data_IF_942267150391
#
_entry.id   IF_942267150391
#
_cell.length_a   1.000
_cell.length_b   1.000
_cell.length_c   1.000
_cell.angle_alpha   90.00
_cell.angle_beta   90.00
_cell.angle_gamma   90.00
#
_symmetry.space_group_name_H-M   'P 1'
#
loop_
_entity.id
_entity.type
_entity.pdbx_description
1 polymer ?
#
# COMPACT_ATOMS: atom_id res chain seq x y z
N UNK A 1 -5.87 -0.45 27.90
CA UNK A 1 -5.36 -0.95 27.06
C UNK A 1 -6.11 -0.31 25.65
N UNK A 2 -5.43 0.38 25.08
CA UNK A 2 -5.99 1.29 23.70
C UNK A 2 -5.32 0.48 22.83
N UNK A 3 -6.63 0.18 22.18
CA UNK A 3 -6.10 -0.99 20.74
C UNK A 3 -5.64 0.12 19.36
N UNK A 4 -4.94 -0.99 19.24
CA UNK A 4 -4.09 -0.31 18.04
C UNK A 4 -4.95 0.92 16.63
N UNK A 5 -5.93 0.59 16.54
CA UNK A 5 -7.05 1.67 15.85
C UNK A 5 -7.53 2.86 17.07
N UNK A 6 -7.54 2.57 18.20
CA UNK A 6 -7.62 3.97 18.81
C UNK A 6 -6.49 4.84 18.51
N UNK A 7 -5.50 4.42 18.41
CA UNK A 7 -4.14 5.22 18.40
C UNK A 7 -4.15 5.62 16.94
N UNK A 8 -4.53 5.48 15.60
CA UNK A 8 -4.57 5.41 14.20
C UNK A 8 -5.81 7.03 14.07
N UNK A 9 -7.34 6.93 14.60
CA UNK A 9 -8.01 7.35 14.73
C UNK A 9 -7.54 9.23 15.47
N UNK A 10 -6.61 9.15 16.60
CA UNK A 10 -6.30 10.40 16.98
C UNK A 10 -5.32 10.58 16.71
N UNK A 11 -4.41 9.87 14.95
CA UNK A 11 -3.43 11.31 14.50
C UNK A 11 -3.70 11.44 13.03
N UNK A 12 -5.15 10.83 13.32
CA UNK A 12 -5.43 10.85 11.44
C UNK A 12 -6.84 11.47 11.21
N UNK A 13 -7.05 12.85 12.00
CA UNK A 13 -8.68 13.78 12.70
C UNK A 13 -8.44 14.83 12.06
N UNK A 14 -7.24 15.48 12.03
CA UNK A 14 -7.14 17.62 12.48
C UNK A 14 -6.75 18.11 11.46
N UNK A 15 -5.79 17.32 10.45
CA UNK A 15 -5.36 18.11 9.29
C UNK A 15 -5.05 17.60 7.82
N UNK A 16 -6.15 18.24 6.72
CA UNK A 16 -6.02 17.94 5.42
C UNK A 16 -4.60 17.41 4.94
N UNK A 17 -3.38 18.16 5.44
CA UNK A 17 -2.05 18.58 5.13
C UNK A 17 -1.28 17.22 5.91
N UNK A 18 -2.05 16.68 6.98
CA UNK A 18 -1.35 15.56 7.30
C UNK A 18 -2.31 14.34 6.60
N UNK A 19 -3.13 14.23 6.10
CA UNK A 19 -4.04 13.09 5.06
C UNK A 19 -3.22 13.07 3.26
N UNK A 20 -2.57 14.33 3.12
CA UNK A 20 -1.84 13.97 1.76
C UNK A 20 -0.70 13.44 1.88
N UNK A 21 0.03 14.31 2.91
CA UNK A 21 1.75 13.62 3.80
C UNK A 21 1.54 12.14 4.11
N UNK A 22 0.58 11.68 4.29
CA UNK A 22 0.49 10.05 4.83
C UNK A 22 0.14 9.42 3.28
N UNK A 23 -0.21 9.56 2.48
CA UNK A 23 -0.79 9.22 0.98
C UNK A 23 0.47 9.35 0.62
N UNK A 24 0.85 10.42 0.19
CA UNK A 24 2.43 10.19 -0.57
C UNK A 24 3.22 9.20 0.30
N UNK A 25 3.30 8.89 1.86
CA UNK A 25 4.33 8.13 2.39
C UNK A 25 3.86 6.64 2.17
N UNK A 26 2.17 6.22 2.00
CA UNK A 26 1.81 5.04 1.54
C UNK A 26 2.19 5.16 -0.16
N UNK A 27 2.50 5.99 -0.93
CA UNK A 27 3.10 5.88 -2.67
C UNK A 27 4.31 5.48 -2.58
N UNK A 28 5.31 6.14 -1.75
CA UNK A 28 6.95 5.94 -1.56
C UNK A 28 7.02 4.67 -0.91
N UNK A 29 5.86 4.09 0.10
CA UNK A 29 6.08 2.88 0.64
C UNK A 29 5.70 1.60 -0.47
N UNK A 30 4.76 1.73 -0.91
CA UNK A 30 4.63 0.94 -2.20
C UNK A 30 5.01 1.02 -3.37
N UNK A 31 6.42 2.17 -3.95
CA UNK A 31 7.13 2.19 -5.02
C UNK A 31 8.65 1.05 -4.01
N UNK A 32 8.98 0.77 -3.11
CA UNK A 32 10.04 0.41 -2.02
C UNK A 32 9.47 -1.34 -2.04
N UNK A 33 8.30 -1.54 -1.67
CA UNK A 33 8.10 -2.79 -2.02
C UNK A 33 7.80 -3.17 -3.24
N UNK A 34 7.87 -2.67 -4.57
CA UNK A 34 7.90 -3.19 -5.59
C UNK A 34 9.11 -3.23 -6.14
N UNK A 35 10.25 -2.26 -5.58
CA UNK A 35 11.24 -2.33 -5.75
C UNK A 35 12.14 -3.70 -5.10
N UNK A 36 11.68 -4.04 -3.84
CA UNK A 36 12.06 -4.89 -3.53
C UNK A 36 11.77 -6.40 -3.87
N UNK A 37 10.17 -6.87 -4.39
CA UNK A 37 9.57 -7.76 -5.16
C UNK A 37 10.65 -7.61 -6.55
N UNK A 38 10.95 -6.86 -7.24
CA UNK A 38 11.40 -6.86 -8.77
C UNK A 38 12.77 -7.54 -8.09
N UNK A 39 13.70 -6.71 -7.03
CA UNK A 39 15.06 -7.24 -6.73
C UNK A 39 14.84 -8.49 -6.20
N UNK A 40 13.89 -9.21 -5.18
CA UNK A 40 13.96 -10.83 -5.14
C UNK A 40 14.74 -11.62 -6.73
N UNK A 41 15.60 -12.11 -7.39
CA UNK A 41 16.02 -12.66 -7.81
C UNK A 41 15.62 -13.82 -7.98
N UNK A 42 14.84 -14.71 -7.04
CA UNK A 42 14.87 -15.92 -7.07
C UNK A 42 13.33 -16.22 -7.92
N UNK A 43 14.21 -16.96 -9.14
CA UNK A 43 13.62 -17.28 -10.15
C UNK A 43 12.45 -18.13 -9.98
N UNK A 44 11.21 -18.38 -10.01
CA UNK A 44 10.16 -18.79 -8.96
C UNK A 44 10.44 -20.36 -9.92
N UNK A 45 11.14 -21.41 -8.93
CA UNK A 45 11.00 -22.69 -8.86
C UNK A 45 9.63 -23.37 -9.30
N UNK A 46 8.37 -22.37 -8.95
CA UNK A 46 6.87 -23.48 -9.59
C UNK A 46 6.17 -22.21 -10.22
N UNK A 47 5.27 -22.40 -11.50
CA UNK A 47 4.28 -21.91 -12.13
C UNK A 47 3.67 -21.36 -11.23
N UNK A 48 2.89 -21.65 -10.25
CA UNK A 48 2.07 -21.01 -8.95
C UNK A 48 2.91 -19.75 -8.47
N UNK A 49 4.28 -19.79 -8.10
CA UNK A 49 4.75 -18.95 -7.65
C UNK A 49 5.49 -17.80 -8.98
N UNK A 50 5.26 -17.75 -9.69
CA UNK A 50 5.32 -17.04 -10.38
C UNK A 50 4.41 -16.39 -10.81
N UNK A 51 3.26 -16.97 -11.08
CA UNK A 51 1.43 -16.51 -10.65
C UNK A 51 1.24 -15.84 -10.13
N UNK A 52 1.62 -16.04 -8.67
CA UNK A 52 1.56 -15.46 -7.37
C UNK A 52 2.18 -14.11 -6.99
N UNK A 53 3.37 -13.95 -7.81
CA UNK A 53 4.51 -12.82 -8.02
C UNK A 53 3.53 -11.87 -8.79
N UNK A 54 3.27 -12.18 -9.87
CA UNK A 54 2.77 -11.20 -11.69
C UNK A 54 1.67 -10.95 -10.91
N UNK A 55 0.57 -11.15 -9.99
CA UNK A 55 -0.59 -11.11 -9.51
C UNK A 55 0.08 -9.93 -8.04
N UNK A 56 1.15 -10.43 -7.55
CA UNK A 56 1.01 -9.15 -6.58
C UNK A 56 1.74 -7.68 -7.10
N UNK A 57 3.01 -7.82 -8.36
CA UNK A 57 3.10 -6.81 -8.73
C UNK A 57 1.97 -6.39 -9.94
N UNK A 58 0.99 -6.81 -10.36
CA UNK A 58 -0.49 -6.31 -10.55
C UNK A 58 -1.16 -5.61 -9.69
N UNK A 59 -0.79 -6.09 -8.33
CA UNK A 59 -2.35 -5.47 -7.30
C UNK A 59 -1.05 -3.75 -6.66
N UNK A 60 0.05 -4.29 -6.55
CA UNK A 60 1.27 -2.95 -6.41
C UNK A 60 0.70 -1.96 -7.76
N UNK A 61 0.54 -2.14 -8.88
CA UNK A 61 0.85 -1.34 -10.07
C UNK A 61 -0.47 -0.52 -9.92
N UNK A 62 -1.68 -1.25 -9.78
CA UNK A 62 -2.95 -1.20 -9.84
C UNK A 62 -3.51 -0.42 -8.26
N UNK A 63 -3.21 -0.10 -7.43
CA UNK A 63 -2.61 0.54 -5.72
C UNK A 63 -1.89 1.82 -6.08
N UNK A 64 -0.88 1.55 -6.50
CA UNK A 64 0.03 3.17 -6.89
C UNK A 64 -0.70 4.11 -7.86
N UNK A 65 -1.51 3.48 -8.88
CA UNK A 65 -2.47 4.22 -9.93
C UNK A 65 -3.61 4.83 -9.23
N UNK A 66 -4.11 4.09 -7.88
CA UNK A 66 -5.06 4.61 -7.41
C UNK A 66 -4.84 6.04 -6.22
N UNK A 67 -3.85 5.92 -5.48
CA UNK A 67 -3.11 6.62 -4.87
C UNK A 67 -2.60 7.80 -5.53
N UNK A 68 -2.18 7.50 -6.84
CA UNK A 68 -2.07 8.46 -7.53
C UNK A 68 -3.27 9.59 -8.34
N UNK A 69 -3.90 9.09 -8.16
CA UNK A 69 -5.33 9.57 -8.92
C UNK A 69 -5.81 10.29 -7.28
N UNK A 70 -5.52 9.73 -6.06
CA UNK A 70 -6.25 10.04 -5.34
C UNK A 70 -5.32 11.44 -4.16
N UNK A 71 -4.15 11.60 -5.05
CA UNK A 71 -3.29 12.79 -4.70
C UNK A 71 -3.23 13.65 -5.45
N UNK A 72 -3.69 13.36 -7.13
CA UNK A 72 -4.25 14.51 -7.87
C UNK A 72 -5.64 14.63 -7.34
N UNK A 73 -6.52 14.14 -6.86
CA UNK A 73 -7.51 14.61 -6.66
C UNK A 73 -7.48 15.87 -5.47
N UNK A 74 -6.79 15.15 -4.53
CA UNK A 74 -6.30 16.36 -3.28
C UNK A 74 -6.01 17.30 -3.83
N UNK A 75 -4.78 17.42 -4.68
CA UNK A 75 -4.06 18.73 -4.88
C UNK A 75 -4.73 19.79 -5.82
N UNK A 76 -6.49 19.31 -6.47
CA UNK A 76 -6.79 20.28 -7.43
C UNK A 76 -7.84 20.42 -6.40
N UNK A 77 -8.41 20.07 -5.11
CA UNK A 77 -9.53 19.96 -4.09
C UNK A 77 -8.74 20.78 -3.27
N UNK A 78 -8.45 22.19 -2.97
CA UNK A 78 -7.61 23.00 -2.23
C UNK A 78 -9.00 22.92 -0.80
N UNK A 79 -9.36 22.06 -0.55
CA UNK A 79 -10.27 21.30 0.80
C UNK A 79 -10.20 20.86 1.15
N UNK A 80 -9.71 19.71 1.78
CA UNK A 80 -9.90 18.28 1.99
C UNK A 80 -11.70 18.04 2.22
N UNK A 81 -12.18 17.58 1.58
CA UNK A 81 -13.20 16.73 1.45
C UNK A 81 -13.59 16.12 2.43
N UNK A 82 -14.31 15.61 3.29
CA UNK A 82 -14.57 14.26 4.28
C UNK A 82 -14.16 12.90 3.76
N UNK A 83 -15.05 12.56 1.98
CA UNK A 83 -14.93 11.74 1.25
C UNK A 83 -13.30 11.41 1.18
N UNK A 84 -12.64 11.89 1.05
CA UNK A 84 -10.97 11.85 0.74
C UNK A 84 -10.21 11.26 1.97
N UNK A 85 -11.01 11.52 2.75
CA UNK A 85 -10.53 11.27 4.76
C UNK A 85 -10.64 9.43 4.31
N UNK A 86 -11.96 8.83 4.14
CA UNK A 86 -12.79 7.51 4.13
C UNK A 86 -11.53 6.75 3.15
N UNK A 87 -11.72 7.26 1.96
CA UNK A 87 -11.01 6.67 0.83
C UNK A 87 -8.95 6.34 1.15
N UNK A 88 -8.50 7.32 1.76
CA UNK A 88 -7.39 7.08 2.31
C UNK A 88 -7.15 5.75 3.52
N UNK A 89 -7.68 6.26 4.03
CA UNK A 89 -8.15 4.74 5.45
C UNK A 89 -8.50 3.55 4.68
N UNK A 90 -9.47 3.75 3.18
CA UNK A 90 -9.48 2.57 2.62
C UNK A 90 -8.02 2.37 1.89
N UNK A 91 -7.25 3.12 1.49
CA UNK A 91 -5.74 2.72 0.83
C UNK A 91 -5.00 2.16 1.82
N UNK A 92 -4.92 2.78 2.98
CA UNK A 92 -4.38 2.11 3.85
C UNK A 92 -4.20 1.12 4.16
N UNK A 93 -5.68 0.16 4.51
CA UNK A 93 -6.01 -1.02 4.55
C UNK A 93 -5.62 -1.54 3.45
N UNK A 94 -5.54 -1.29 2.35
CA UNK A 94 -5.03 -2.47 1.14
C UNK A 94 -3.59 -2.59 1.02
N UNK A 95 -3.26 -0.95 1.44
CA UNK A 95 -1.44 -1.03 1.37
C UNK A 95 -1.04 -2.17 2.49
N UNK A 96 -1.54 -2.47 3.82
CA UNK A 96 -1.03 -3.22 4.56
C UNK A 96 -1.83 -4.71 4.60
N UNK A 97 -2.66 -4.41 3.93
CA UNK A 97 -2.85 -6.59 3.64
C UNK A 97 -2.28 -6.92 2.21
N UNK A 98 -2.01 -5.88 0.90
CA UNK A 98 -0.79 -6.07 -0.14
C UNK A 98 0.80 -6.42 0.54
N UNK A 99 1.45 -5.99 1.75
CA UNK A 99 1.92 -5.46 2.21
C UNK A 99 2.65 -7.17 2.92
N UNK A 100 1.52 -7.64 3.87
CA UNK A 100 1.35 -8.90 4.67
C UNK A 100 1.48 -9.83 3.38
N UNK A 101 0.29 -9.84 1.90
CA UNK A 101 0.75 -10.88 1.04
C UNK A 101 2.43 -10.69 0.51
N UNK A 102 3.08 -9.68 0.14
CA UNK A 102 4.17 -9.76 -0.44
C UNK A 102 5.01 -10.33 0.59
N UNK A 103 4.94 -10.34 1.83
CA UNK A 103 5.74 -10.67 2.89
C UNK A 103 5.66 -12.66 3.40
N UNK A 104 3.96 -13.07 3.09
CA UNK A 104 4.36 -14.15 3.15
C UNK A 104 4.35 -14.84 1.81
N UNK A 105 4.34 -14.49 0.88
CA UNK A 105 5.01 -14.52 -0.93
C UNK A 105 6.72 -14.85 -0.51
N UNK A 106 7.19 -13.72 0.04
CA UNK A 106 8.99 -13.99 0.26
C UNK A 106 9.13 -15.07 1.31
N UNK A 107 8.53 -15.11 2.59
CA UNK A 107 8.32 -16.44 3.42
C UNK A 107 8.31 -17.86 2.42
N UNK A 108 7.37 -18.08 1.80
CA UNK A 108 7.30 -18.94 0.77
C UNK A 108 8.46 -19.01 -0.06
N UNK A 109 8.66 -18.76 -0.87
CA UNK A 109 9.35 -18.36 -1.58
C UNK A 109 11.05 -18.23 -1.25
N UNK A 110 11.34 -18.47 -0.05
CA UNK A 110 12.66 -18.52 1.00
C UNK A 110 12.36 -20.15 1.28
N UNK A 111 11.39 -20.48 1.50
CA UNK A 111 10.90 -22.31 2.08
C UNK A 111 11.55 -22.49 0.89
N UNK A 112 10.49 -22.42 -0.06
CA UNK A 112 10.56 -23.57 -1.80
C UNK A 112 12.05 -23.69 -2.30
N UNK A 113 12.50 -22.31 -2.29
CA UNK A 113 13.42 -21.51 -3.31
C UNK A 113 14.73 -22.19 -2.99
#
# INVERSE_FOLDING_TARGET
MKTRESLLEKRGLKDANIHSNHLERQQQYLMSLNDQLNSYHCVPKTRKLYDEMELLKKRLRELGEENKELLQSDAVSSTATPGNLGQNMTQFKKTLDLEQAILEYIGKAKIHG
#
